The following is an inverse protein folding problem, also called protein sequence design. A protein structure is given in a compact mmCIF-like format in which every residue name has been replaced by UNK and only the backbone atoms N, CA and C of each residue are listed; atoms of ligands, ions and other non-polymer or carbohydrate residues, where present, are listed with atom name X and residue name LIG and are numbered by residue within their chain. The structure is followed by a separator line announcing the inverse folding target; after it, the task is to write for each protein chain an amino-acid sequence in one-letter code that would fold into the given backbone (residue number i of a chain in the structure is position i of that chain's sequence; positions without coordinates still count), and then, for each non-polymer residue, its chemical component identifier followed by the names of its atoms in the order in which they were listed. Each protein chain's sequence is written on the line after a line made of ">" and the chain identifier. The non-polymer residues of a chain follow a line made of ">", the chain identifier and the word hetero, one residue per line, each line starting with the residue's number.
data_IF_715678265158
#
_entry.id   IF_715678265158
#
_cell.length_a   1.000
_cell.length_b   1.000
_cell.length_c   1.000
_cell.angle_alpha   90.00
_cell.angle_beta   90.00
_cell.angle_gamma   90.00
#
_symmetry.space_group_name_H-M   'P 1'
#
loop_
_entity.id
_entity.type
_entity.pdbx_description
1 polymer ?
#
# COMPACT_ATOMS: atom_id res chain seq x y z
N UNK A 1 -2.88 -6.09 -41.12
CA UNK A 1 -3.05 -5.94 -39.73
C UNK A 1 -1.63 -6.47 -39.09
N UNK A 2 -1.55 -5.15 -37.77
CA UNK A 2 0.28 -5.15 -37.49
C UNK A 2 -0.28 -6.39 -36.07
N UNK A 3 0.87 -7.11 -35.87
CA UNK A 3 0.68 -7.87 -34.75
C UNK A 3 -0.10 -7.48 -33.09
N UNK A 4 0.19 -6.39 -33.19
CA UNK A 4 -0.70 -5.89 -32.64
C UNK A 4 -1.82 -5.65 -32.21
N UNK A 5 -2.50 -5.29 -33.46
CA UNK A 5 -3.81 -5.59 -33.67
C UNK A 5 -4.69 -6.49 -33.31
N UNK A 6 -4.08 -7.50 -33.91
CA UNK A 6 -4.66 -9.07 -33.84
C UNK A 6 -4.95 -9.19 -31.96
N UNK A 7 -3.31 -8.93 -31.62
CA UNK A 7 -3.11 -9.21 -30.27
C UNK A 7 -4.20 -8.93 -29.62
N UNK A 8 -4.39 -7.67 -29.61
CA UNK A 8 -5.85 -6.81 -29.02
C UNK A 8 -6.87 -7.16 -29.18
N UNK A 9 -7.00 -7.75 -30.75
CA UNK A 9 -8.75 -8.35 -30.66
C UNK A 9 -8.91 -9.53 -30.12
N UNK A 10 -7.58 -10.44 -30.40
CA UNK A 10 -7.69 -11.95 -29.46
C UNK A 10 -8.08 -10.94 -27.82
N UNK A 11 -7.14 -11.15 -26.92
CA UNK A 11 -7.32 -10.16 -25.86
C UNK A 11 -8.85 -9.60 -25.64
N UNK A 12 -9.41 -8.82 -26.40
CA UNK A 12 -10.53 -7.94 -26.01
C UNK A 12 -11.63 -9.87 -26.40
N UNK A 13 -11.50 -9.98 -27.64
CA UNK A 13 -12.76 -11.19 -27.40
C UNK A 13 -12.56 -11.96 -26.16
N UNK A 14 -11.93 -13.12 -26.04
CA UNK A 14 -10.99 -13.47 -24.85
C UNK A 14 -11.97 -13.01 -23.67
N UNK A 15 -11.73 -11.49 -22.99
CA UNK A 15 -11.94 -11.05 -22.16
C UNK A 15 -13.38 -10.78 -21.87
N UNK A 16 -14.18 -10.39 -23.49
CA UNK A 16 -15.42 -10.22 -23.20
C UNK A 16 -16.05 -11.85 -23.47
N UNK A 17 -15.59 -12.76 -23.67
CA UNK A 17 -15.72 -14.34 -23.38
C UNK A 17 -16.08 -14.41 -21.74
N UNK A 18 -15.18 -14.15 -21.29
CA UNK A 18 -14.83 -14.24 -19.86
C UNK A 18 -15.95 -13.75 -18.97
N UNK A 19 -16.18 -12.37 -19.14
CA UNK A 19 -17.14 -11.77 -18.73
C UNK A 19 -18.32 -12.31 -19.03
N UNK A 20 -18.86 -12.13 -20.09
CA UNK A 20 -20.14 -13.05 -20.31
C UNK A 20 -20.47 -14.50 -19.84
N UNK A 21 -19.22 -15.13 -19.89
CA UNK A 21 -19.60 -16.63 -19.10
C UNK A 21 -19.85 -16.76 -17.74
N UNK A 22 -19.06 -15.70 -16.92
CA UNK A 22 -19.27 -15.08 -15.14
C UNK A 22 -20.42 -13.97 -15.59
N UNK A 23 -20.72 -13.68 -16.05
CA UNK A 23 -22.05 -12.85 -16.04
C UNK A 23 -23.66 -13.40 -15.10
N UNK A 24 -23.39 -14.48 -14.75
CA UNK A 24 -24.51 -15.16 -14.13
C UNK A 24 -24.70 -13.86 -12.50
N UNK A 25 -25.90 -14.06 -12.02
CA UNK A 25 -26.71 -13.69 -10.77
C UNK A 25 -26.62 -14.30 -9.85
N UNK A 26 -25.84 -13.89 -8.81
CA UNK A 26 -25.93 -14.90 -7.31
C UNK A 26 -27.24 -14.16 -6.19
N UNK A 27 -27.87 -14.53 -6.07
CA UNK A 27 -28.68 -14.18 -4.94
C UNK A 27 -27.79 -13.88 -3.76
N UNK A 28 -28.36 -12.33 -3.55
CA UNK A 28 -27.40 -12.07 -2.40
C UNK A 28 -28.93 -10.92 -0.81
N UNK A 29 -28.64 -12.15 0.27
CA UNK A 29 -29.73 -11.29 1.22
C UNK A 29 -28.79 -10.56 2.07
N UNK A 30 -29.49 -9.36 1.83
CA UNK A 30 -28.69 -8.41 3.03
C UNK A 30 -29.52 -7.88 4.25
N UNK A 31 -28.57 -7.37 4.92
CA UNK A 31 -29.38 -7.00 6.19
C UNK A 31 -30.95 -6.12 6.34
N UNK A 32 -31.50 -5.66 5.11
CA UNK A 32 -32.61 -4.40 4.84
C UNK A 32 -33.15 -5.09 3.79
N UNK A 33 -32.75 -6.05 2.42
CA UNK A 33 -33.18 -6.22 1.87
C UNK A 33 -32.54 -7.75 1.28
N UNK A 34 -33.66 -8.46 1.06
CA UNK A 34 -33.67 -10.30 0.51
C UNK A 34 -33.76 -9.92 -1.06
N UNK A 35 -33.43 -11.41 -1.73
CA UNK A 35 -33.33 -11.89 -2.69
C UNK A 35 -33.05 -10.63 -3.72
N UNK A 36 -31.46 -9.91 -3.58
CA UNK A 36 -31.46 -8.80 -4.11
C UNK A 36 -30.02 -10.33 -5.63
N UNK A 37 -30.59 -10.00 -6.62
CA UNK A 37 -29.78 -10.14 -7.57
C UNK A 37 -28.64 -9.78 -8.25
N UNK A 38 -27.32 -10.05 -7.85
CA UNK A 38 -26.01 -9.37 -8.17
C UNK A 38 -25.24 -10.14 -9.08
N UNK A 39 -24.49 -9.74 -10.23
CA UNK A 39 -23.67 -10.49 -11.10
C UNK A 39 -22.17 -10.92 -10.50
N UNK A 40 -22.01 -12.03 -10.71
CA UNK A 40 -20.64 -12.84 -9.93
C UNK A 40 -19.47 -11.52 -10.33
N UNK A 41 -19.64 -11.24 -11.36
CA UNK A 41 -18.51 -10.40 -11.73
C UNK A 41 -18.35 -9.04 -10.99
N UNK A 42 -19.41 -8.47 -10.50
CA UNK A 42 -19.65 -6.94 -9.57
C UNK A 42 -19.25 -7.30 -8.36
N UNK A 43 -19.23 -8.45 -7.97
CA UNK A 43 -19.10 -8.97 -6.30
C UNK A 43 -17.23 -9.29 -6.65
N UNK A 44 -16.85 -9.94 -7.58
CA UNK A 44 -15.52 -10.30 -7.44
C UNK A 44 -14.62 -8.81 -7.26
N UNK A 45 -15.44 -7.46 -8.71
CA UNK A 45 -14.76 -6.69 -9.10
C UNK A 45 -15.00 -5.54 -7.63
N UNK A 46 -15.46 -5.82 -6.61
CA UNK A 46 -16.06 -4.80 -5.56
C UNK A 46 -14.82 -5.63 -4.37
N UNK A 47 -14.63 -6.73 -4.54
CA UNK A 47 -13.68 -7.52 -3.80
C UNK A 47 -12.52 -7.39 -4.37
N UNK A 48 -12.05 -7.41 -5.20
CA UNK A 48 -11.18 -6.80 -5.80
C UNK A 48 -10.27 -5.24 -5.51
N UNK A 49 -11.27 -4.57 -5.34
CA UNK A 49 -10.77 -3.05 -5.48
C UNK A 49 -10.66 -3.04 -3.88
N UNK A 50 -11.60 -3.47 -2.78
CA UNK A 50 -11.66 -3.58 -1.00
C UNK A 50 -10.08 -4.59 -0.92
N UNK A 51 -9.75 -5.49 -1.59
CA UNK A 51 -8.60 -5.94 -1.37
C UNK A 51 -7.37 -5.03 -1.50
N UNK A 52 -7.41 -4.33 -3.15
CA UNK A 52 -6.49 -3.71 -3.26
C UNK A 52 -6.29 -2.11 -2.22
N UNK A 53 -7.21 -1.68 -1.93
CA UNK A 53 -7.42 -0.80 -1.15
C UNK A 53 -5.99 -0.84 0.09
N UNK A 54 -6.71 -2.20 0.70
CA UNK A 54 -6.47 -3.00 2.44
C UNK A 54 -5.16 -3.61 2.07
N UNK A 55 -4.63 -3.71 1.13
CA UNK A 55 -3.65 -4.07 0.57
C UNK A 55 -2.60 -3.23 0.20
N UNK A 56 -2.82 -2.02 -0.66
CA UNK A 56 -1.77 -0.45 -0.29
C UNK A 56 -1.74 -0.25 1.02
N UNK A 57 -2.85 -0.20 1.77
CA UNK A 57 -2.72 0.83 3.28
C UNK A 57 -1.84 -0.03 4.24
N UNK A 58 -2.04 -1.28 4.08
CA UNK A 58 -1.01 -2.05 4.56
C UNK A 58 -0.15 -2.37 4.54
N UNK A 59 0.28 -2.42 3.22
CA UNK A 59 1.59 -2.13 2.60
C UNK A 59 2.15 -1.16 2.47
N UNK A 60 1.85 0.12 2.64
CA UNK A 60 2.56 1.51 2.98
C UNK A 60 3.69 1.40 4.39
N UNK A 61 4.82 1.71 3.79
CA UNK A 61 5.84 1.17 4.74
C UNK A 61 5.83 2.76 5.87
N UNK A 62 5.46 2.30 7.16
CA UNK A 62 5.77 3.14 8.05
C UNK A 62 6.77 3.63 8.08
N UNK A 63 6.89 5.10 8.03
CA UNK A 63 8.56 5.41 8.58
C UNK A 63 8.80 4.87 9.77
N UNK A 64 9.77 4.30 9.90
CA UNK A 64 10.69 3.65 11.23
C UNK A 64 10.78 5.32 11.71
N UNK A 65 10.33 5.73 13.12
CA UNK A 65 10.65 6.75 13.44
C UNK A 65 12.07 6.19 13.89
N UNK A 66 13.15 6.37 13.08
CA UNK A 66 13.96 6.67 13.91
C UNK A 66 14.59 7.29 15.15
N UNK A 67 14.29 6.44 15.94
CA UNK A 67 14.22 6.70 17.32
C UNK A 67 15.85 7.71 17.44
N UNK A 68 16.13 8.62 17.03
CA UNK A 68 17.50 9.21 17.81
C UNK A 68 16.86 10.61 17.39
N UNK A 69 16.48 11.73 18.17
CA UNK A 69 15.90 12.86 18.20
C UNK A 69 16.74 13.86 17.07
N UNK A 70 16.49 14.13 16.12
CA UNK A 70 16.86 15.14 15.18
C UNK A 70 16.96 16.24 15.45
N UNK A 71 16.35 16.72 17.43
CA UNK A 71 16.17 17.97 17.88
C UNK A 71 17.74 18.01 18.59
N UNK A 72 18.40 16.64 18.91
CA UNK A 72 19.36 16.84 19.91
C UNK A 72 20.71 16.98 18.65
N UNK A 73 20.71 16.49 17.73
CA UNK A 73 21.66 17.03 16.75
C UNK A 73 21.41 18.68 15.95
N UNK A 74 20.88 19.24 16.31
CA UNK A 74 20.42 20.03 15.41
C UNK A 74 20.97 21.23 16.69
N UNK A 75 20.65 21.07 17.69
CA UNK A 75 21.52 22.25 18.73
C UNK A 75 22.34 21.71 19.74
N UNK A 76 23.30 20.59 18.69
CA UNK A 76 24.41 20.46 19.30
C UNK A 76 25.46 21.60 18.75
N UNK A 77 25.79 22.47 19.57
CA UNK A 77 27.22 23.24 19.24
C UNK A 77 28.15 22.32 18.56
N UNK A 78 28.79 22.50 17.04
CA UNK A 78 29.96 21.82 17.44
C UNK A 78 30.97 22.05 18.11
N UNK A 79 30.96 21.31 19.04
CA UNK A 79 31.75 21.59 20.18
C UNK A 79 33.18 20.71 19.77
N UNK A 80 34.30 21.69 18.77
CA UNK A 80 35.73 21.94 18.69
C UNK A 80 36.06 21.10 20.05
N UNK A 81 36.63 20.01 19.82
CA UNK A 81 36.74 19.29 21.47
C UNK A 81 37.33 19.40 22.43
N UNK A 82 36.30 19.63 23.31
CA UNK A 82 36.66 20.34 24.64
C UNK A 82 37.76 19.64 25.61
N UNK A 83 38.94 20.59 25.36
CA UNK A 83 40.14 19.93 26.46
C UNK A 83 39.46 20.12 27.79
N UNK A 84 40.14 18.96 28.41
CA UNK A 84 39.55 18.90 29.71
C UNK A 84 39.20 20.26 30.16
N UNK A 85 39.17 20.84 31.64
CA UNK A 85 39.51 21.66 32.53
C UNK A 85 40.35 21.48 33.03
N UNK A 86 41.02 22.62 33.45
CA UNK A 86 42.17 22.25 34.19
C UNK A 86 42.41 21.53 35.34
N UNK A 87 40.87 21.94 36.46
CA UNK A 87 40.26 21.19 37.79
C UNK A 87 40.70 20.00 36.87
N UNK A 88 39.83 18.74 35.80
CA UNK A 88 39.54 17.75 35.53
C UNK A 88 41.00 17.26 35.00
N UNK A 89 42.39 17.66 34.92
CA UNK A 89 43.50 17.56 34.78
C UNK A 89 44.15 16.41 35.58
N UNK A 90 43.80 17.46 36.70
CA UNK A 90 44.68 17.16 38.23
C UNK A 90 44.07 15.73 38.85
N UNK A 91 42.93 15.64 38.44
CA UNK A 91 42.26 14.15 38.56
C UNK A 91 42.78 12.61 37.97
N UNK A 92 43.64 12.69 37.14
CA UNK A 92 43.98 12.02 35.79
C UNK A 92 45.39 11.70 35.93
N UNK A 93 46.03 12.55 36.76
CA UNK A 93 47.33 12.29 36.87
C UNK A 93 47.96 11.59 38.15
#
# INVERSE_FOLDING_TARGET
>A
MSGKTIFIIILTALLTAFLFLNSDEVAFNFIIVDGVFVSKLIVVGVCVVIGFIIGFVAGRPRKTVSSYDTEIEKNQPVSNKKELSDEDRDYIS
#
